data_IF_855263872285
#
_entry.id   IF_855263872285
#
_cell.length_a   1.000
_cell.length_b   1.000
_cell.length_c   1.000
_cell.angle_alpha   90.00
_cell.angle_beta   90.00
_cell.angle_gamma   90.00
#
_symmetry.space_group_name_H-M   'P 1'
#
loop_
_entity.id
_entity.type
_entity.pdbx_description
1 polymer ?
#
# COMPACT_ATOMS: atom_id res chain seq x y z
N UNK A 1 -0.20 17.55 11.85
CA UNK A 1 -1.22 17.20 11.67
C UNK A 1 -1.98 15.97 12.72
N UNK A 2 -3.18 16.14 13.09
CA UNK A 2 -3.60 15.21 14.34
C UNK A 2 -4.56 14.17 13.73
N UNK A 3 -4.59 13.23 14.02
CA UNK A 3 -5.33 11.62 14.35
C UNK A 3 -6.77 12.18 14.47
N UNK A 4 -7.67 12.16 13.15
CA UNK A 4 -9.26 12.02 13.72
C UNK A 4 -9.49 11.21 14.95
N UNK A 5 -10.30 12.07 15.69
CA UNK A 5 -11.01 11.48 17.06
C UNK A 5 -9.81 11.28 18.26
N UNK A 6 -8.74 11.70 18.48
CA UNK A 6 -7.33 11.63 18.88
C UNK A 6 -6.86 12.71 18.97
N UNK A 7 -5.97 12.92 20.69
CA UNK A 7 -5.04 13.78 20.62
C UNK A 7 -3.72 13.98 20.19
N UNK A 8 -3.77 12.80 19.23
CA UNK A 8 -2.74 12.19 18.45
C UNK A 8 -1.71 13.11 17.66
N UNK A 9 -0.48 13.71 17.85
CA UNK A 9 -0.05 14.36 17.00
C UNK A 9 0.92 13.75 15.75
N UNK A 10 0.54 14.01 14.41
CA UNK A 10 1.75 12.97 13.45
C UNK A 10 2.55 13.41 12.45
N UNK A 11 3.17 13.59 11.60
CA UNK A 11 3.85 14.10 10.55
C UNK A 11 3.74 12.91 9.59
N UNK A 12 3.40 13.49 8.32
CA UNK A 12 4.18 12.12 7.00
C UNK A 12 5.05 12.60 6.35
N UNK A 13 6.05 12.12 6.02
CA UNK A 13 7.87 11.88 5.70
C UNK A 13 7.35 12.26 4.24
N UNK A 14 8.00 13.13 3.33
CA UNK A 14 7.53 13.37 1.72
C UNK A 14 7.51 12.10 1.05
N UNK A 15 8.71 10.80 1.75
CA UNK A 15 8.56 9.93 1.34
C UNK A 15 7.38 8.53 1.25
N UNK A 16 6.63 8.73 1.80
CA UNK A 16 5.27 8.65 2.00
C UNK A 16 4.22 8.94 2.14
N UNK A 17 4.23 10.17 1.19
CA UNK A 17 3.18 10.75 0.72
C UNK A 17 2.30 10.23 -0.32
N UNK A 18 3.12 9.61 -1.61
CA UNK A 18 2.43 8.82 -2.47
C UNK A 18 3.52 7.62 -2.93
N UNK A 19 2.88 6.54 -3.97
CA UNK A 19 3.53 5.38 -4.05
C UNK A 19 4.62 6.26 -5.22
N UNK A 20 4.27 6.99 -6.13
CA UNK A 20 4.75 7.24 -7.13
C UNK A 20 5.68 8.36 -7.00
N UNK A 21 7.07 8.63 -7.20
CA UNK A 21 7.93 9.33 -6.54
C UNK A 21 7.87 10.76 -6.94
N UNK A 22 7.35 11.47 -8.33
CA UNK A 22 6.74 12.61 -8.34
C UNK A 22 5.76 13.39 -8.21
N UNK A 23 4.78 12.22 -7.51
CA UNK A 23 3.70 12.38 -6.64
C UNK A 23 4.32 12.88 -4.61
N UNK A 24 5.02 12.65 -4.49
CA UNK A 24 5.44 13.16 -3.34
C UNK A 24 5.87 14.35 -2.96
N UNK A 25 4.65 15.30 -2.90
CA UNK A 25 4.35 16.54 -2.72
C UNK A 25 3.80 17.07 -2.10
N UNK A 26 3.81 17.80 -1.15
CA UNK A 26 3.03 18.77 -0.11
C UNK A 26 2.03 19.71 -0.40
N UNK A 27 2.22 20.25 -1.81
CA UNK A 27 1.58 21.12 -2.20
C UNK A 27 0.02 20.30 -2.77
N UNK A 28 0.15 19.47 -3.10
CA UNK A 28 -0.86 18.05 -3.45
C UNK A 28 -1.97 18.51 -2.82
N UNK A 29 -2.00 18.92 -1.24
CA UNK A 29 -2.86 18.28 -0.42
C UNK A 29 -2.77 20.09 0.26
N UNK A 30 -4.30 20.59 0.44
CA UNK A 30 -5.02 21.37 1.26
C UNK A 30 -4.71 21.52 2.41
N UNK A 31 -4.52 22.50 2.91
CA UNK A 31 -4.07 22.99 4.49
C UNK A 31 -5.59 22.35 4.68
N UNK A 32 -5.49 21.36 5.95
CA UNK A 32 -6.41 21.50 6.73
C UNK A 32 -7.59 20.27 5.95
N UNK A 33 -7.23 19.48 4.63
CA UNK A 33 -7.69 18.53 3.70
C UNK A 33 -7.30 17.27 5.36
N UNK A 34 -8.22 16.15 5.14
CA UNK A 34 -8.41 15.40 5.25
C UNK A 34 -7.99 14.15 4.75
N UNK A 35 -7.00 12.84 4.37
CA UNK A 35 -6.26 11.77 4.32
C UNK A 35 -6.52 10.20 5.06
N UNK A 36 -7.23 10.05 4.57
CA UNK A 36 -6.83 8.47 4.79
C UNK A 36 -5.35 7.98 4.93
N UNK A 37 -4.63 7.58 5.83
CA UNK A 37 -2.99 7.03 5.75
C UNK A 37 -3.19 5.29 7.16
N UNK A 38 -1.86 4.93 6.28
CA UNK A 38 -2.23 3.49 7.09
C UNK A 38 -0.93 3.94 8.15
N UNK A 39 -1.29 3.33 9.33
CA UNK A 39 0.27 3.19 10.85
C UNK A 39 1.06 2.50 10.17
N UNK A 40 1.92 2.68 10.45
CA UNK A 40 3.60 2.50 10.03
C UNK A 40 4.24 2.03 11.19
N UNK A 41 3.77 3.07 12.04
CA UNK A 41 4.76 2.65 13.93
C UNK A 41 3.99 3.47 14.48
N UNK A 42 3.61 2.47 15.88
CA UNK A 42 3.67 3.15 16.76
C UNK A 42 4.18 2.79 18.15
N UNK A 43 5.12 4.14 18.58
CA UNK A 43 5.90 4.38 19.91
C UNK A 43 4.47 4.61 21.38
N UNK A 44 4.45 3.71 21.90
CA UNK A 44 3.67 4.00 23.05
C UNK A 44 4.16 4.85 24.17
N UNK A 45 5.68 4.68 24.88
CA UNK A 45 6.51 5.19 25.25
C UNK A 45 6.48 6.83 24.83
N UNK A 46 7.11 7.01 23.45
CA UNK A 46 7.46 8.05 23.07
C UNK A 46 5.98 8.85 22.71
N UNK A 47 4.68 8.18 22.76
CA UNK A 47 4.01 8.45 22.64
C UNK A 47 3.54 9.62 20.94
N UNK A 48 4.58 8.56 20.04
CA UNK A 48 4.62 9.21 19.01
C UNK A 48 4.23 7.79 17.66
N UNK A 49 3.02 8.10 16.57
CA UNK A 49 2.65 7.43 15.45
C UNK A 49 3.20 8.14 14.30
N UNK A 50 3.66 7.04 13.73
CA UNK A 50 4.04 7.43 12.68
C UNK A 50 2.90 6.97 11.11
N UNK A 51 2.94 7.93 9.95
CA UNK A 51 1.70 7.00 9.34
C UNK A 51 1.99 7.80 7.69
N UNK A 52 1.35 6.79 7.04
CA UNK A 52 2.06 6.94 5.41
C UNK A 52 0.38 6.49 4.44
N UNK A 53 0.05 7.62 3.68
CA UNK A 53 -0.81 7.25 2.31
C UNK A 53 -0.53 6.35 1.69
N UNK A 54 1.40 6.49 1.33
CA UNK A 54 2.06 5.47 0.14
C UNK A 54 1.80 3.75 0.75
N UNK A 55 1.75 3.50 2.03
CA UNK A 55 1.66 1.97 2.87
C UNK A 55 -0.21 1.54 2.91
N UNK A 56 -1.10 2.80 2.74
CA UNK A 56 -2.09 2.61 2.62
C UNK A 56 -2.49 2.13 1.11
N UNK A 57 -2.12 2.58 0.01
CA UNK A 57 -2.41 2.80 -1.63
C UNK A 57 -1.85 1.10 -1.94
N UNK A 58 -0.83 0.83 -1.54
CA UNK A 58 0.03 -0.42 -1.77
C UNK A 58 -0.80 -1.55 -0.84
N UNK A 59 -1.26 -1.33 -0.23
CA UNK A 59 -2.16 -2.39 0.74
C UNK A 59 -3.29 -2.78 -0.03
N UNK A 60 -3.81 -1.43 -0.44
CA UNK A 60 -5.70 -1.54 -1.03
C UNK A 60 -5.20 -2.15 -2.53
N UNK A 61 -3.80 -1.79 -3.22
CA UNK A 61 -3.90 -2.66 -4.58
C UNK A 61 -3.21 -4.24 -4.56
N UNK A 62 -2.82 -4.19 -3.28
CA UNK A 62 -2.53 -5.93 -2.97
C UNK A 62 -3.63 -6.64 -2.38
N UNK A 63 -4.35 -5.79 -1.72
CA UNK A 63 -6.31 -7.06 -1.21
C UNK A 63 -7.18 -6.76 -2.88
N UNK A 64 -6.78 -5.33 -3.89
CA UNK A 64 -7.72 -5.48 -4.84
C UNK A 64 -6.73 -6.91 -5.87
N UNK A 65 -5.59 -6.85 -5.99
CA UNK A 65 -5.06 -8.27 -6.49
C UNK A 65 -5.60 -9.88 -5.88
N UNK A 66 -5.67 -9.60 -4.58
CA UNK A 66 -6.16 -10.99 -3.83
C UNK A 66 -7.19 -10.96 -4.75
N UNK A 67 -8.10 -10.18 -4.15
CA UNK A 67 -9.88 -10.45 -4.43
C UNK A 67 -9.89 -10.52 -6.14
N UNK A 68 -9.32 -9.94 -6.90
CA UNK A 68 -9.71 -9.60 -8.51
C UNK A 68 -8.41 -10.48 -9.13
N UNK A 69 -7.63 -10.91 -8.68
CA UNK A 69 -7.03 -11.52 -9.67
C UNK A 69 -7.04 -12.99 -9.96
N UNK A 70 -7.85 -13.51 -9.28
CA UNK A 70 -7.79 -15.20 -9.24
C UNK A 70 -9.40 -15.43 -9.87
N UNK A 71 -10.56 -14.76 -10.55
CA UNK A 71 -11.55 -15.23 -10.74
C UNK A 71 -11.97 -15.46 -11.87
N UNK A 72 -11.68 -15.14 -12.60
CA UNK A 72 -11.80 -15.50 -14.11
C UNK A 72 -11.16 -15.89 -15.41
N UNK A 73 -9.60 -16.08 -14.98
CA UNK A 73 -8.80 -16.96 -15.93
C UNK A 73 -8.54 -18.52 -15.44
N UNK A 74 -9.01 -19.36 -16.12
CA UNK A 74 -8.77 -21.20 -15.53
C UNK A 74 -7.72 -21.32 -15.92
N UNK A 75 -6.21 -20.70 -16.22
CA UNK A 75 -4.98 -21.04 -15.80
C UNK A 75 -4.27 -19.88 -15.37
N UNK A 76 -3.48 -20.22 -14.12
CA UNK A 76 -3.05 -19.11 -13.85
C UNK A 76 -1.63 -19.42 -14.05
N UNK A 77 -0.56 -18.23 -13.94
CA UNK A 77 0.57 -18.41 -15.01
C UNK A 77 1.36 -19.53 -14.59
N UNK A 78 1.30 -19.52 -12.97
CA UNK A 78 2.31 -20.87 -12.86
C UNK A 78 1.77 -22.22 -13.46
N UNK A 79 0.48 -22.36 -13.63
CA UNK A 79 0.01 -23.47 -14.14
C UNK A 79 0.34 -23.73 -16.05
N UNK A 80 0.62 -22.50 -16.21
CA UNK A 80 0.91 -21.98 -17.84
C UNK A 80 2.77 -22.96 -17.81
N UNK A 81 3.25 -21.60 -16.87
CA UNK A 81 5.23 -22.20 -16.65
C UNK A 81 5.17 -23.40 -16.49
N UNK A 82 4.44 -24.03 -15.42
CA UNK A 82 4.62 -25.18 -14.65
C UNK A 82 4.11 -25.92 -15.91
N UNK A 83 3.23 -26.41 -16.77
CA UNK A 83 3.17 -27.45 -17.84
C UNK A 83 3.87 -27.18 -19.10
N UNK A 84 3.97 -25.96 -19.43
CA UNK A 84 5.64 -25.72 -20.38
C UNK A 84 6.75 -26.57 -19.92
N UNK A 85 6.90 -26.38 -18.29
CA UNK A 85 8.36 -26.67 -18.05
C UNK A 85 8.18 -28.47 -17.97
N UNK A 86 7.22 -28.61 -17.38
CA UNK A 86 7.08 -30.33 -17.54
C UNK A 86 6.97 -31.08 -18.79
N UNK A 87 6.20 -30.05 -20.27
CA UNK A 87 6.46 -30.64 -21.57
C UNK A 87 8.12 -30.74 -21.85
N UNK A 88 9.02 -30.25 -21.35
CA UNK A 88 10.36 -29.90 -21.70
C UNK A 88 11.28 -31.04 -21.15
N UNK A 89 10.80 -31.79 -19.95
CA UNK A 89 11.39 -32.94 -18.87
C UNK A 89 11.00 -34.12 -19.40
N UNK A 90 9.63 -34.57 -20.52
CA UNK A 90 9.32 -35.28 -21.34
C UNK A 90 10.09 -36.04 -22.24
N UNK A 91 10.84 -35.31 -22.83
CA UNK A 91 11.29 -35.31 -24.11
C UNK A 91 12.99 -35.66 -23.65
#
# INVERSE_FOLDING_TARGET
MKISGTDFTTFIKRSELARDRNDQRAERFAVGEKVDARVIQFDKKARKVQVSIKALEVAEEKEAIAQYGSSDSGATLGDILGTALKQRSDK
#
